data_IF_609845097558
#
_entry.id   IF_609845097558
#
_cell.length_a   1.000
_cell.length_b   1.000
_cell.length_c   1.000
_cell.angle_alpha   90.00
_cell.angle_beta   90.00
_cell.angle_gamma   90.00
#
_symmetry.space_group_name_H-M   'P 1'
#
loop_
_entity.id
_entity.type
_entity.pdbx_description
1 polymer ?
#
# COMPACT_ATOMS: atom_id res chain seq x y z
N UNK A 1 -39.31 24.23 17.14
CA UNK A 1 -37.99 24.59 17.67
C UNK A 1 -37.53 22.92 18.38
N UNK A 2 -36.82 22.23 18.33
CA UNK A 2 -35.83 21.01 18.79
C UNK A 2 -36.64 20.28 19.83
N UNK A 3 -36.39 19.42 20.34
CA UNK A 3 -35.41 18.02 19.72
C UNK A 3 -35.18 17.08 21.01
N UNK A 4 -35.47 15.91 21.02
CA UNK A 4 -34.66 15.02 20.92
C UNK A 4 -35.34 13.20 21.23
N UNK A 5 -34.86 12.04 20.90
CA UNK A 5 -35.25 11.00 20.10
C UNK A 5 -35.71 10.28 20.58
N UNK A 6 -36.89 9.78 20.11
CA UNK A 6 -37.32 7.85 21.11
C UNK A 6 -36.70 6.86 20.49
N UNK A 7 -36.09 6.52 21.73
CA UNK A 7 -36.08 4.84 21.50
C UNK A 7 -35.32 3.98 20.12
N UNK A 8 -34.46 3.38 20.05
CA UNK A 8 -33.99 2.63 19.29
C UNK A 8 -34.74 0.75 19.81
N UNK A 9 -35.42 0.59 19.21
CA UNK A 9 -36.58 -1.02 18.94
C UNK A 9 -35.21 -1.55 18.68
N UNK A 10 -34.97 -3.17 19.26
CA UNK A 10 -34.22 -4.01 18.97
C UNK A 10 -34.78 -4.83 17.29
N UNK A 11 -34.32 -5.09 16.45
CA UNK A 11 -34.82 -5.36 15.27
C UNK A 11 -35.16 -7.09 15.13
N UNK A 12 -36.57 -7.67 15.22
CA UNK A 12 -36.60 -9.07 15.67
C UNK A 12 -36.46 -9.99 14.62
N UNK A 13 -35.37 -10.92 15.37
CA UNK A 13 -35.16 -11.37 14.44
C UNK A 13 -36.66 -12.58 13.86
N UNK A 14 -36.62 -13.41 12.18
CA UNK A 14 -37.49 -14.16 11.89
C UNK A 14 -37.35 -15.59 12.12
N UNK A 15 -38.13 -16.09 12.80
CA UNK A 15 -37.93 -17.96 13.11
C UNK A 15 -38.88 -18.29 12.74
N UNK A 16 -38.80 -19.88 12.12
CA UNK A 16 -40.71 -20.02 12.07
C UNK A 16 -41.10 -20.90 12.96
N UNK A 17 -42.08 -21.43 12.80
CA UNK A 17 -43.16 -21.76 14.39
C UNK A 17 -42.92 -23.23 14.98
N UNK A 18 -40.84 -23.54 14.78
CA UNK A 18 -40.40 -24.23 15.72
C UNK A 18 -39.36 -23.45 16.24
N UNK A 19 -38.83 -22.37 16.01
CA UNK A 19 -38.53 -21.69 16.65
C UNK A 19 -36.94 -21.54 15.98
N UNK A 20 -36.33 -22.05 14.65
CA UNK A 20 -35.23 -22.14 14.45
C UNK A 20 -35.46 -20.81 13.11
N UNK A 21 -34.11 -20.48 13.13
CA UNK A 21 -33.29 -19.26 12.07
C UNK A 21 -34.18 -19.49 10.81
N UNK A 22 -35.07 -19.14 10.37
CA UNK A 22 -35.10 -19.30 8.79
C UNK A 22 -34.69 -18.61 7.74
N UNK A 23 -33.47 -19.14 6.89
CA UNK A 23 -32.67 -18.92 6.05
C UNK A 23 -33.57 -18.77 4.76
N UNK A 24 -34.17 -17.32 4.56
CA UNK A 24 -34.53 -17.25 3.21
C UNK A 24 -33.40 -17.21 2.26
N UNK A 25 -33.37 -17.87 1.51
CA UNK A 25 -32.72 -18.36 0.15
C UNK A 25 -33.51 -17.46 -0.72
N UNK A 26 -32.97 -16.48 -1.32
CA UNK A 26 -33.55 -15.48 -2.24
C UNK A 26 -32.88 -16.35 -3.97
N UNK A 27 -34.01 -16.69 -3.93
CA UNK A 27 -34.27 -17.53 -5.46
C UNK A 27 -33.92 -16.24 -6.29
N UNK A 28 -33.12 -15.81 -6.52
CA UNK A 28 -32.36 -15.14 -7.93
C UNK A 28 -31.67 -15.53 -8.98
N UNK A 29 -31.86 -15.94 -10.19
CA UNK A 29 -31.13 -15.90 -11.22
C UNK A 29 -29.86 -16.57 -11.52
N UNK A 30 -30.28 -17.17 -12.60
CA UNK A 30 -29.10 -17.90 -13.24
C UNK A 30 -27.87 -17.32 -14.11
N UNK A 31 -27.08 -16.70 -13.63
CA UNK A 31 -25.98 -16.47 -14.23
C UNK A 31 -24.47 -17.44 -13.97
N UNK A 32 -24.21 -18.36 -14.83
CA UNK A 32 -23.15 -19.27 -14.51
C UNK A 32 -21.53 -18.13 -14.92
N UNK A 33 -21.05 -17.67 -14.11
CA UNK A 33 -19.50 -17.22 -14.07
C UNK A 33 -19.16 -17.42 -12.73
N UNK A 34 -18.24 -18.48 -12.74
CA UNK A 34 -16.87 -18.57 -11.89
C UNK A 34 -16.52 -17.26 -11.80
N UNK A 35 -16.47 -16.55 -10.52
CA UNK A 35 -15.09 -16.11 -10.05
C UNK A 35 -15.27 -16.23 -8.43
N UNK A 36 -14.21 -17.24 -7.82
CA UNK A 36 -13.78 -16.78 -6.48
C UNK A 36 -14.13 -15.43 -5.83
N UNK A 37 -14.55 -14.94 -4.97
CA UNK A 37 -14.62 -13.77 -4.34
C UNK A 37 -13.26 -13.88 -3.78
N UNK A 38 -11.89 -13.34 -4.61
CA UNK A 38 -10.57 -13.45 -4.30
C UNK A 38 -10.65 -12.43 -3.23
N UNK A 39 -10.67 -12.58 -2.00
CA UNK A 39 -10.29 -11.98 -0.42
C UNK A 39 -8.92 -10.64 -1.09
N UNK A 40 -9.71 -9.71 -1.71
CA UNK A 40 -8.88 -8.22 -2.20
C UNK A 40 -7.56 -8.67 -0.73
N UNK A 41 -6.57 -8.83 -1.58
CA UNK A 41 -5.52 -9.27 -0.43
C UNK A 41 -4.89 -7.80 0.15
N UNK A 42 -4.74 -7.16 0.79
CA UNK A 42 -4.47 -6.04 1.19
C UNK A 42 -3.33 -5.89 1.34
N UNK A 43 -2.40 -4.20 0.51
CA UNK A 43 -1.08 -4.34 0.28
C UNK A 43 -0.59 -4.28 1.67
N UNK A 44 0.76 -4.86 1.74
CA UNK A 44 1.73 -4.27 2.86
C UNK A 44 2.00 -3.21 3.22
N UNK A 45 1.62 -2.70 4.30
CA UNK A 45 1.61 -0.70 4.83
C UNK A 45 3.02 -0.97 5.15
N UNK A 46 4.19 -0.27 4.65
CA UNK A 46 5.55 0.17 5.22
C UNK A 46 5.21 1.77 5.57
N UNK A 47 6.32 2.26 6.48
CA UNK A 47 6.70 3.26 7.06
C UNK A 47 8.24 3.46 6.41
N UNK A 48 8.39 4.97 5.94
CA UNK A 48 9.63 5.25 5.45
C UNK A 48 9.95 6.59 5.83
N UNK A 49 11.09 6.74 6.17
CA UNK A 49 11.72 7.84 6.69
C UNK A 49 12.66 8.29 5.47
N UNK A 50 12.97 8.98 5.28
CA UNK A 50 12.97 9.90 3.82
C UNK A 50 13.90 11.69 4.70
N UNK A 51 15.15 11.38 4.14
CA UNK A 51 15.54 12.40 4.53
C UNK A 51 15.46 14.03 3.85
N UNK A 52 15.40 14.72 4.23
CA UNK A 52 14.45 15.84 3.77
C UNK A 52 14.57 16.48 2.68
N UNK A 53 15.67 16.19 2.28
CA UNK A 53 16.42 16.60 0.93
C UNK A 53 15.68 15.88 -0.06
N UNK A 54 15.40 14.20 -0.27
CA UNK A 54 14.68 14.04 -0.81
C UNK A 54 13.33 13.86 -1.01
N UNK A 55 12.96 13.88 0.61
CA UNK A 55 11.44 14.52 0.91
C UNK A 55 11.01 15.98 -0.13
N UNK A 56 11.72 16.80 -0.02
CA UNK A 56 11.92 18.14 -0.60
C UNK A 56 11.46 17.96 -2.40
N UNK A 57 12.03 17.31 -2.73
CA UNK A 57 12.54 16.82 -4.29
C UNK A 57 11.24 16.26 -4.37
N UNK A 58 10.82 15.13 -4.07
CA UNK A 58 9.90 14.35 -4.17
C UNK A 58 8.06 14.84 -4.28
N UNK A 59 7.93 16.21 -3.19
CA UNK A 59 7.30 17.22 -3.09
C UNK A 59 6.85 17.95 -4.10
N UNK A 60 8.30 18.23 -4.52
CA UNK A 60 8.08 19.64 -5.87
C UNK A 60 7.50 18.33 -7.19
N UNK A 61 8.29 17.05 -7.73
CA UNK A 61 7.74 16.51 -8.10
C UNK A 61 5.83 15.71 -8.27
N UNK A 62 5.64 15.61 -7.17
CA UNK A 62 4.05 15.66 -6.44
C UNK A 62 3.27 16.92 -6.91
N UNK A 63 4.24 18.27 -6.82
CA UNK A 63 3.28 19.70 -7.23
C UNK A 63 3.30 19.63 -9.10
N UNK A 64 4.61 19.20 -9.50
CA UNK A 64 4.34 19.50 -10.96
C UNK A 64 3.41 18.01 -11.39
N UNK A 65 3.71 16.62 -11.14
CA UNK A 65 2.96 16.00 -11.76
C UNK A 65 1.72 15.18 -11.46
N UNK A 66 1.51 15.75 -10.29
CA UNK A 66 -0.18 15.35 -8.70
C UNK A 66 0.27 13.68 -8.35
N UNK A 67 1.60 12.92 -8.78
CA UNK A 67 1.43 11.93 -8.38
C UNK A 67 2.52 11.61 -6.83
N UNK A 68 1.51 10.76 -6.03
CA UNK A 68 1.75 10.97 -4.26
C UNK A 68 3.22 10.46 -4.10
N UNK A 69 3.88 10.66 -3.29
CA UNK A 69 5.28 10.40 -3.02
C UNK A 69 5.22 8.84 -2.64
N UNK A 70 4.06 8.27 -2.16
CA UNK A 70 4.68 6.75 -1.84
C UNK A 70 4.75 6.44 -3.46
N UNK A 71 3.78 6.74 -4.33
CA UNK A 71 3.48 6.13 -5.57
C UNK A 71 4.99 6.06 -6.25
N UNK A 72 5.59 7.42 -6.52
CA UNK A 72 6.72 7.82 -6.81
C UNK A 72 7.68 6.90 -6.69
N UNK A 73 8.12 6.73 -5.27
CA UNK A 73 8.91 5.73 -4.70
C UNK A 73 8.76 4.00 -5.35
N UNK A 74 6.97 3.97 -5.38
CA UNK A 74 7.58 2.40 -5.89
C UNK A 74 7.34 2.09 -6.92
N UNK A 75 7.18 3.26 -8.19
CA UNK A 75 7.24 3.19 -9.16
C UNK A 75 8.49 3.46 -9.87
N UNK A 76 9.18 4.03 -9.06
CA UNK A 76 11.05 3.80 -9.16
C UNK A 76 11.65 2.42 -8.81
N UNK A 77 11.13 2.13 -7.93
CA UNK A 77 11.67 0.55 -7.86
C UNK A 77 11.35 -0.61 -8.84
N UNK A 78 10.22 -0.56 -8.83
CA UNK A 78 9.42 -0.95 -10.20
C UNK A 78 10.29 -0.99 -11.87
N UNK A 79 10.65 0.26 -11.67
CA UNK A 79 11.22 0.25 -13.35
C UNK A 79 12.69 0.56 -13.09
N UNK A 80 13.17 0.20 -11.83
CA UNK A 80 14.82 -0.27 -11.48
C UNK A 80 14.98 -1.39 -11.48
N UNK A 81 14.24 -2.04 -11.13
CA UNK A 81 14.67 -3.66 -10.52
C UNK A 81 14.27 -4.45 -11.63
N UNK A 82 13.33 -4.52 -12.57
CA UNK A 82 12.19 -5.21 -12.55
C UNK A 82 11.89 -6.24 -12.31
N UNK A 83 10.88 -5.64 -11.05
CA UNK A 83 10.29 -6.19 -10.02
C UNK A 83 11.31 -7.25 -9.20
N UNK A 84 12.24 -6.78 -9.07
CA UNK A 84 13.40 -7.42 -8.26
C UNK A 84 14.64 -8.27 -8.98
N UNK A 85 14.11 -8.40 -10.50
CA UNK A 85 15.16 -9.02 -11.22
C UNK A 85 16.69 -8.67 -11.47
N UNK A 86 16.86 -7.01 -11.74
CA UNK A 86 17.83 -6.83 -11.76
C UNK A 86 18.64 -5.73 -10.58
N UNK A 87 18.06 -5.68 -9.20
CA UNK A 87 18.70 -5.08 -8.31
C UNK A 87 20.10 -4.85 -8.10
N UNK A 88 20.84 -4.31 -8.41
CA UNK A 88 22.16 -3.70 -7.33
C UNK A 88 22.32 -2.57 -6.09
N UNK A 89 22.11 -2.94 -5.40
CA UNK A 89 22.36 -1.73 -4.21
C UNK A 89 23.28 -0.78 -4.57
N UNK A 90 22.69 0.57 -4.80
CA UNK A 90 23.85 1.52 -5.61
C UNK A 90 24.44 1.96 -3.92
N UNK A 91 25.85 2.61 -3.66
CA UNK A 91 26.02 3.16 -2.42
C UNK A 91 24.73 3.99 -2.22
N UNK A 92 23.77 4.10 -1.73
CA UNK A 92 22.99 5.63 -1.40
C UNK A 92 23.94 6.23 -0.61
N UNK A 93 24.35 7.52 -0.74
CA UNK A 93 24.97 8.16 -0.13
C UNK A 93 24.05 9.79 0.12
N UNK A 94 23.18 8.99 1.05
CA UNK A 94 22.28 10.23 1.69
C UNK A 94 22.45 10.40 2.69
N UNK A 95 22.52 12.13 2.97
CA UNK A 95 22.53 12.19 4.63
C UNK A 95 22.19 11.64 5.44
N UNK A 96 22.39 11.19 6.28
CA UNK A 96 21.69 10.40 7.26
C UNK A 96 21.27 11.43 8.74
N UNK A 97 22.40 12.29 8.64
CA UNK A 97 21.71 13.41 10.06
C UNK A 97 21.16 14.41 9.52
N UNK A 98 20.20 13.96 8.44
CA UNK A 98 19.64 14.97 8.05
C UNK A 98 18.40 14.60 8.45
N UNK A 99 17.31 16.10 8.97
CA UNK A 99 16.29 15.70 9.34
C UNK A 99 15.08 14.69 8.40
N UNK A 100 14.82 13.70 8.64
CA UNK A 100 13.52 12.98 8.24
C UNK A 100 12.34 13.66 8.36
N UNK A 101 11.95 12.93 7.53
CA UNK A 101 9.99 12.65 7.05
C UNK A 101 9.44 11.94 6.69
N UNK A 102 8.48 11.39 7.51
CA UNK A 102 7.69 10.29 7.48
C UNK A 102 6.96 9.84 6.72
N UNK A 103 7.08 8.52 5.40
CA UNK A 103 5.72 8.53 4.63
C UNK A 103 5.39 7.59 4.72
N UNK A 104 3.99 7.23 4.37
CA UNK A 104 3.42 5.81 4.20
C UNK A 104 3.34 4.84 3.17
N UNK A 105 3.77 3.41 2.76
CA UNK A 105 3.82 2.98 1.25
C UNK A 105 3.17 1.93 1.47
N UNK A 106 2.03 1.42 0.32
CA UNK A 106 1.53 0.79 0.11
C UNK A 106 1.95 0.06 -1.03
N UNK A 107 2.62 -1.22 -0.70
CA UNK A 107 3.27 -2.42 -1.78
C UNK A 107 2.60 -3.48 -1.42
N UNK A 108 2.31 -3.74 -2.90
CA UNK A 108 1.57 -5.29 -3.19
C UNK A 108 2.19 -6.63 -2.82
N UNK A 109 1.62 -7.44 -2.67
CA UNK A 109 2.41 -8.86 -2.18
C UNK A 109 3.34 -9.26 -3.18
N UNK A 110 3.49 -9.10 -4.61
CA UNK A 110 4.41 -10.11 -5.28
C UNK A 110 5.72 -8.87 -4.96
N UNK A 111 5.27 -7.54 -4.97
CA UNK A 111 6.74 -6.84 -5.03
C UNK A 111 7.32 -6.62 -3.53
N UNK A 112 6.29 -6.78 -2.46
CA UNK A 112 7.35 -7.57 -1.26
C UNK A 112 7.82 -8.57 -0.82
N UNK A 113 7.89 -9.83 -1.74
CA UNK A 113 8.19 -10.88 -1.81
C UNK A 113 9.56 -10.75 -2.80
N UNK A 114 9.72 -9.94 -3.43
CA UNK A 114 11.01 -9.65 -4.19
C UNK A 114 11.69 -8.62 -3.46
N UNK A 115 10.85 -7.65 -2.82
CA UNK A 115 12.14 -6.59 -1.93
C UNK A 115 12.77 -7.60 -1.07
N UNK A 116 11.80 -8.43 -0.07
CA UNK A 116 12.32 -9.29 1.21
C UNK A 116 13.48 -10.58 0.26
N UNK A 117 13.53 -11.02 -0.74
CA UNK A 117 14.79 -11.27 -1.13
C UNK A 117 16.04 -10.70 -1.25
N UNK A 118 15.24 -9.58 -1.85
CA UNK A 118 16.96 -8.41 -2.24
C UNK A 118 17.41 -8.22 -0.57
N UNK A 119 16.50 -7.60 0.45
CA UNK A 119 17.37 -7.49 1.73
C UNK A 119 17.92 -9.01 2.22
N UNK A 120 17.33 -10.31 1.61
CA UNK A 120 17.75 -11.01 2.31
C UNK A 120 19.35 -11.74 1.87
N UNK A 121 19.53 -11.03 0.41
CA UNK A 121 20.54 -10.94 -0.49
C UNK A 121 21.87 -10.11 -0.04
N UNK A 122 21.05 -9.23 0.31
CA UNK A 122 22.03 -7.46 0.00
C UNK A 122 22.02 -6.86 1.21
N UNK A 123 21.20 -7.07 2.46
CA UNK A 123 20.95 -6.56 3.18
C UNK A 123 20.45 -5.12 3.66
N UNK A 124 20.03 -4.70 2.07
CA UNK A 124 19.35 -3.39 2.17
C UNK A 124 17.99 -3.63 2.59
N UNK A 125 17.24 -2.77 3.60
CA UNK A 125 16.20 -2.52 3.91
C UNK A 125 14.99 -1.96 2.71
N UNK A 126 13.79 -2.29 3.15
CA UNK A 126 13.06 -2.00 1.93
C UNK A 126 12.48 -0.43 2.26
N UNK A 127 12.91 0.62 2.82
CA UNK A 127 13.46 1.65 2.66
C UNK A 127 14.34 2.57 2.21
N UNK A 128 15.65 1.67 2.74
CA UNK A 128 16.56 1.97 1.63
C UNK A 128 16.28 1.36 -0.09
N UNK A 129 16.24 0.76 -0.07
CA UNK A 129 15.64 -0.55 -2.06
C UNK A 129 14.70 0.64 -2.05
N UNK A 130 13.51 1.66 -1.82
CA UNK A 130 12.67 2.33 -1.92
C UNK A 130 13.33 3.71 -2.69
N UNK A 131 13.97 4.21 -1.84
CA UNK A 131 15.02 5.67 -2.05
C UNK A 131 15.89 5.74 -2.48
N UNK A 132 16.61 4.27 -3.06
CA UNK A 132 17.91 4.49 -3.75
C UNK A 132 17.37 4.23 -5.12
N UNK A 133 16.44 3.17 -5.07
CA UNK A 133 15.77 3.12 -6.64
C UNK A 133 15.71 4.38 -6.94
N UNK A 134 14.58 5.39 -6.32
CA UNK A 134 14.33 6.47 -6.76
C UNK A 134 15.13 7.61 -7.06
N UNK A 135 16.51 7.53 -6.38
CA UNK A 135 17.86 8.48 -6.55
C UNK A 135 18.07 8.19 -7.78
N UNK A 136 18.36 7.13 -7.91
CA UNK A 136 18.80 6.45 -9.42
C UNK A 136 18.38 6.72 -10.29
N UNK A 137 16.55 6.52 -10.17
CA UNK A 137 16.04 6.85 -11.35
C UNK A 137 16.02 8.39 -11.69
N UNK A 138 16.34 9.21 -11.10
CA UNK A 138 15.89 10.67 -10.76
C UNK A 138 17.31 11.42 -11.39
N UNK A 139 18.31 10.20 -11.40
CA UNK A 139 20.11 10.96 -11.46
C UNK A 139 19.80 11.60 -10.02
N UNK A 140 19.79 11.50 -9.07
CA UNK A 140 19.56 12.73 -7.76
C UNK A 140 21.41 12.10 -7.14
N UNK A 141 21.87 13.13 -7.39
CA UNK A 141 23.55 12.82 -6.32
C UNK A 141 23.08 14.18 -5.45
N UNK A 142 23.27 13.71 -3.71
CA UNK A 142 23.00 14.21 -2.49
C UNK A 142 23.77 14.95 -2.37
#
# INVERSE_FOLDING_TARGET
MNDTPGLARPKKKQTDAQGKPTLTKDTGLNTTKVTKATKKEKPHRTTVNLPYSIYKELRRNWAETSTPIYRQLLEAWELITDHGADYQPADATYNTDELTRTTTVYIPKDTLKAMQKIRSKYGASIADQLISSWAQQTGWEG
#
